data_IF_117444812347
#
_entry.id   IF_117444812347
#
_cell.length_a   1.000
_cell.length_b   1.000
_cell.length_c   1.000
_cell.angle_alpha   90.00
_cell.angle_beta   90.00
_cell.angle_gamma   90.00
#
_symmetry.space_group_name_H-M   'P 1'
#
loop_
_entity.id
_entity.type
_entity.pdbx_description
1 polymer ?
#
# COMPACT_ATOMS: atom_id res chain seq x y z
N UNK A 1 -2.12 -72.24 28.28
CA UNK A 1 -3.15 -72.21 27.55
C UNK A 1 -3.05 -70.42 27.16
N UNK A 2 -3.04 -70.22 25.79
CA UNK A 2 -3.06 -68.89 25.86
C UNK A 2 -5.12 -69.15 24.89
N UNK A 3 -5.17 -67.89 24.30
CA UNK A 3 -6.55 -67.26 23.87
C UNK A 3 -6.75 -66.57 25.06
N UNK A 4 -8.16 -65.21 24.53
CA UNK A 4 -7.83 -64.76 23.95
C UNK A 4 -8.59 -62.93 24.06
N UNK A 5 -8.09 -62.58 22.88
CA UNK A 5 -8.74 -61.25 22.39
C UNK A 5 -9.10 -60.15 23.19
N UNK A 6 -7.70 -59.42 24.03
CA UNK A 6 -7.62 -57.79 23.59
C UNK A 6 -7.47 -57.23 22.17
N UNK A 7 -8.55 -57.59 21.53
CA UNK A 7 -8.64 -56.63 20.10
C UNK A 7 -8.99 -55.19 20.45
N UNK A 8 -7.93 -54.54 20.38
CA UNK A 8 -7.57 -53.29 20.48
C UNK A 8 -8.62 -53.07 19.16
N UNK A 9 -9.71 -52.05 20.26
CA UNK A 9 -10.74 -51.41 19.24
C UNK A 9 -9.97 -50.20 18.40
N UNK A 10 -9.49 -50.37 16.95
CA UNK A 10 -9.06 -49.31 16.57
C UNK A 10 -10.05 -49.20 15.17
N UNK A 11 -10.61 -48.06 15.09
CA UNK A 11 -11.57 -47.30 14.62
C UNK A 11 -11.49 -47.77 12.66
N UNK A 12 -12.30 -47.99 11.77
CA UNK A 12 -12.39 -48.64 10.74
C UNK A 12 -11.45 -47.30 9.88
N UNK A 13 -11.40 -45.85 10.32
CA UNK A 13 -10.94 -45.00 10.18
C UNK A 13 -9.55 -44.71 11.22
N UNK A 14 -8.87 -46.04 11.41
CA UNK A 14 -7.47 -45.09 12.43
C UNK A 14 -6.78 -44.51 11.61
N UNK A 15 -6.13 -43.86 12.35
CA UNK A 15 -5.12 -43.10 12.08
C UNK A 15 -4.07 -43.70 11.23
N UNK A 16 -4.30 -43.43 9.98
CA UNK A 16 -3.94 -43.53 8.96
C UNK A 16 -1.96 -43.09 8.89
N UNK A 17 -1.26 -43.97 8.36
CA UNK A 17 0.13 -43.20 8.45
C UNK A 17 0.53 -42.21 7.23
N UNK A 18 -0.66 -40.91 7.01
CA UNK A 18 -0.32 -39.95 6.76
C UNK A 18 1.15 -39.09 7.11
N UNK A 19 1.84 -39.63 6.06
CA UNK A 19 2.96 -39.23 5.71
C UNK A 19 3.07 -37.81 6.17
N UNK A 20 2.59 -37.08 5.61
CA UNK A 20 2.74 -34.92 5.63
C UNK A 20 2.74 -35.14 7.17
N UNK A 21 2.02 -35.70 8.18
CA UNK A 21 1.62 -34.77 9.71
C UNK A 21 3.01 -35.40 10.16
N UNK A 22 3.21 -37.19 9.72
CA UNK A 22 4.60 -37.70 10.62
C UNK A 22 6.06 -36.75 10.25
N UNK A 23 6.27 -36.62 8.63
CA UNK A 23 6.97 -35.42 7.91
C UNK A 23 6.91 -34.33 9.08
N UNK A 24 6.13 -33.61 8.97
CA UNK A 24 5.98 -32.32 9.81
C UNK A 24 6.20 -32.49 11.17
N UNK A 25 6.06 -33.78 12.00
CA UNK A 25 6.62 -33.85 13.51
C UNK A 25 8.00 -34.33 13.09
N UNK A 26 8.36 -35.30 12.12
CA UNK A 26 9.98 -35.39 12.33
C UNK A 26 10.82 -34.45 11.82
N UNK A 27 10.64 -33.46 10.96
CA UNK A 27 11.34 -32.11 10.76
C UNK A 27 11.26 -30.87 12.05
N UNK A 28 10.43 -30.97 12.96
CA UNK A 28 10.24 -30.49 14.24
C UNK A 28 11.27 -30.77 15.40
N UNK A 29 11.52 -29.78 16.13
CA UNK A 29 12.39 -29.97 17.44
C UNK A 29 11.85 -30.59 18.61
N UNK A 30 12.32 -31.65 19.02
CA UNK A 30 11.60 -33.07 19.91
C UNK A 30 12.51 -33.04 20.86
N UNK A 31 11.82 -32.57 22.22
CA UNK A 31 12.39 -32.68 23.64
C UNK A 31 12.09 -34.05 23.70
N UNK A 32 13.68 -34.72 24.48
CA UNK A 32 13.51 -36.00 25.14
C UNK A 32 12.19 -36.03 25.94
N UNK A 33 11.37 -35.95 26.82
CA UNK A 33 10.35 -35.47 27.33
C UNK A 33 9.03 -35.74 26.58
N UNK A 34 9.17 -34.84 25.43
CA UNK A 34 7.94 -35.01 24.73
C UNK A 34 7.89 -36.23 23.99
N UNK A 35 9.09 -36.74 23.76
CA UNK A 35 9.46 -38.30 23.35
C UNK A 35 8.65 -39.23 24.12
N UNK A 36 9.17 -39.64 25.49
CA UNK A 36 9.19 -40.54 26.08
C UNK A 36 7.67 -40.41 26.90
N UNK A 37 6.92 -39.30 26.97
CA UNK A 37 5.71 -38.82 27.06
C UNK A 37 4.54 -39.69 26.50
N UNK A 38 4.93 -39.45 24.79
CA UNK A 38 4.19 -39.86 23.57
C UNK A 38 4.56 -41.19 23.53
N UNK A 39 5.42 -42.10 24.02
CA UNK A 39 5.91 -43.59 24.22
C UNK A 39 5.43 -44.03 25.12
N UNK A 40 5.20 -43.00 26.28
CA UNK A 40 3.99 -43.83 27.34
C UNK A 40 2.47 -43.68 27.59
N UNK A 41 2.29 -42.85 26.25
CA UNK A 41 0.53 -42.18 25.99
C UNK A 41 0.15 -43.49 24.93
N UNK A 42 1.42 -44.25 23.92
CA UNK A 42 0.83 -45.30 23.07
C UNK A 42 1.13 -46.80 23.23
N UNK A 43 1.92 -47.17 24.53
CA UNK A 43 2.49 -48.43 25.08
C UNK A 43 1.51 -48.82 26.33
N UNK A 44 1.03 -48.13 26.95
CA UNK A 44 -0.07 -48.00 28.59
C UNK A 44 -1.33 -48.03 27.73
N UNK A 45 -1.51 -49.06 27.44
CA UNK A 45 -3.48 -49.18 27.01
C UNK A 45 -4.27 -48.72 28.28
N UNK A 46 -4.39 -48.69 29.32
CA UNK A 46 -5.36 -48.71 30.53
C UNK A 46 -4.53 -48.19 31.58
N UNK A 47 -5.62 -47.57 32.72
CA UNK A 47 -5.87 -47.31 34.01
C UNK A 47 -4.99 -45.56 34.93
N UNK A 48 -4.27 -46.14 35.75
CA UNK A 48 -3.66 -44.92 36.31
C UNK A 48 -2.24 -44.48 35.61
N UNK A 49 -1.82 -45.28 35.08
CA UNK A 49 -0.68 -44.90 34.17
C UNK A 49 -0.77 -44.24 32.95
N UNK A 50 -1.98 -44.61 32.04
CA UNK A 50 -1.92 -43.78 31.25
C UNK A 50 -2.74 -42.21 31.17
N UNK A 51 -3.61 -42.46 32.87
CA UNK A 51 -3.87 -40.58 33.23
C UNK A 51 -2.69 -40.29 33.54
N UNK A 52 -1.70 -41.06 34.21
CA UNK A 52 -0.51 -40.28 34.93
C UNK A 52 0.61 -39.77 33.21
N UNK A 53 0.70 -40.19 32.61
CA UNK A 53 1.50 -39.64 31.26
C UNK A 53 0.47 -38.87 30.47
N UNK A 54 -0.65 -38.71 30.20
CA UNK A 54 -1.79 -37.71 29.78
C UNK A 54 -1.66 -36.55 30.87
N UNK A 55 -1.55 -36.47 32.29
CA UNK A 55 -1.60 -35.16 33.12
C UNK A 55 -0.21 -34.97 33.30
N UNK A 56 1.04 -35.35 33.91
CA UNK A 56 2.38 -34.98 32.56
C UNK A 56 2.31 -34.43 31.18
N UNK A 57 1.75 -34.99 30.22
CA UNK A 57 1.61 -33.91 28.97
C UNK A 57 1.14 -33.00 29.63
N UNK A 58 -0.04 -32.56 29.71
CA UNK A 58 -0.74 -31.40 30.25
C UNK A 58 0.20 -30.21 30.52
N UNK A 59 0.43 -30.81 31.91
CA UNK A 59 1.54 -30.03 32.85
C UNK A 59 2.56 -29.40 31.98
N UNK A 60 3.18 -30.58 31.40
CA UNK A 60 4.57 -30.20 30.45
C UNK A 60 4.09 -29.30 29.20
N UNK A 61 3.16 -29.44 28.53
CA UNK A 61 2.30 -28.23 27.55
C UNK A 61 2.54 -26.90 28.16
N UNK A 62 1.59 -26.83 29.75
CA UNK A 62 1.33 -25.29 29.97
C UNK A 62 2.92 -25.20 30.09
N UNK A 63 3.58 -25.46 30.95
CA UNK A 63 5.15 -24.79 31.40
C UNK A 63 5.70 -24.44 29.60
N UNK A 64 5.42 -24.82 28.91
CA UNK A 64 6.44 -24.71 27.63
C UNK A 64 5.18 -23.68 26.88
N UNK A 65 4.23 -23.66 26.43
CA UNK A 65 3.41 -22.53 26.24
C UNK A 65 3.97 -21.25 26.99
N UNK A 66 3.94 -21.45 28.67
CA UNK A 66 4.16 -20.28 29.08
C UNK A 66 5.29 -19.78 28.81
N UNK A 67 6.72 -20.57 28.96
CA UNK A 67 8.14 -20.40 28.60
C UNK A 67 8.16 -19.46 27.12
N UNK A 68 6.89 -19.69 26.09
CA UNK A 68 6.83 -19.18 24.82
C UNK A 68 6.32 -17.99 25.03
N UNK A 69 5.22 -17.84 25.67
CA UNK A 69 4.49 -16.64 25.83
C UNK A 69 5.67 -15.31 26.60
N UNK A 70 6.32 -15.96 27.47
CA UNK A 70 7.26 -15.06 28.20
C UNK A 70 8.39 -14.41 27.68
N UNK A 71 9.14 -15.55 26.71
CA UNK A 71 9.50 -14.96 25.59
C UNK A 71 9.22 -13.91 24.20
N UNK A 72 8.28 -14.56 24.27
CA UNK A 72 7.29 -13.25 23.09
C UNK A 72 6.98 -12.12 23.96
N UNK A 73 6.68 -11.97 24.89
CA UNK A 73 6.41 -10.85 25.82
C UNK A 73 7.52 -10.21 26.00
N UNK A 74 9.02 -10.42 26.27
CA UNK A 74 10.30 -10.03 26.71
C UNK A 74 10.70 -9.33 25.03
N UNK A 75 10.32 -9.79 23.80
CA UNK A 75 11.18 -9.36 22.25
C UNK A 75 9.77 -8.19 22.27
N UNK A 76 8.71 -7.99 22.61
CA UNK A 76 7.98 -7.60 22.30
C UNK A 76 8.37 -6.18 22.96
N UNK A 77 8.76 -6.20 24.26
CA UNK A 77 9.18 -5.30 25.32
C UNK A 77 10.58 -4.45 24.90
N UNK A 78 11.15 -5.42 24.06
CA UNK A 78 12.77 -5.09 23.23
C UNK A 78 12.31 -3.96 22.40
N UNK A 79 11.62 -4.35 21.17
CA UNK A 79 11.41 -4.28 20.06
C UNK A 79 10.87 -2.56 20.20
N UNK A 80 9.75 -2.29 21.34
CA UNK A 80 8.99 -1.13 21.46
C UNK A 80 10.25 -0.18 22.10
N UNK A 81 11.03 -0.59 22.96
CA UNK A 81 12.15 0.02 23.29
C UNK A 81 13.29 0.53 22.41
N UNK A 82 13.73 -0.32 21.69
CA UNK A 82 14.11 -0.29 20.80
C UNK A 82 13.82 1.20 19.57
N UNK A 83 12.39 0.96 18.99
CA UNK A 83 11.47 2.02 18.29
C UNK A 83 11.56 3.23 19.04
N UNK A 84 11.53 3.45 20.33
CA UNK A 84 11.23 4.35 21.28
C UNK A 84 12.92 5.34 21.24
N UNK A 85 14.03 4.28 21.58
CA UNK A 85 15.29 5.05 21.16
C UNK A 85 15.70 5.56 20.14
N UNK A 86 15.02 5.11 18.63
CA UNK A 86 15.18 5.30 17.39
C UNK A 86 14.68 6.61 17.20
N UNK A 87 13.39 7.19 18.20
CA UNK A 87 12.58 8.13 17.79
C UNK A 87 13.07 9.42 18.87
N UNK A 88 13.76 8.96 19.84
CA UNK A 88 14.42 9.57 20.39
C UNK A 88 15.66 10.46 19.88
N UNK A 89 16.19 8.65 19.42
CA UNK A 89 17.58 9.47 18.86
C UNK A 89 17.47 10.75 17.33
N UNK A 90 16.48 10.14 16.30
CA UNK A 90 15.63 11.07 15.07
C UNK A 90 15.73 12.30 15.72
N UNK A 91 15.07 12.87 16.62
CA UNK A 91 14.71 13.71 17.70
C UNK A 91 15.79 14.57 18.04
N UNK A 92 16.62 13.89 18.20
CA UNK A 92 17.76 14.86 19.00
C UNK A 92 19.03 14.84 17.37
N UNK A 93 18.49 14.14 16.68
CA UNK A 93 19.61 14.47 15.54
C UNK A 93 18.83 15.58 15.04
N UNK A 94 17.55 15.92 14.58
CA UNK A 94 16.93 17.07 14.04
C UNK A 94 16.71 18.17 14.97
N UNK A 95 17.12 17.99 16.30
CA UNK A 95 17.67 19.18 17.01
C UNK A 95 19.09 19.81 17.28
N UNK A 96 19.81 19.00 16.91
CA UNK A 96 21.36 19.31 16.66
C UNK A 96 21.25 19.77 15.35
N UNK A 97 20.62 19.89 14.13
CA UNK A 97 20.41 20.18 12.96
C UNK A 97 20.17 21.67 13.10
N UNK A 98 18.97 21.54 13.92
CA UNK A 98 18.48 22.92 14.13
C UNK A 98 19.15 23.89 14.80
N UNK A 99 19.95 23.54 15.66
CA UNK A 99 20.96 24.33 16.54
C UNK A 99 22.46 24.68 15.65
N UNK A 100 22.67 23.72 14.71
CA UNK A 100 23.95 23.44 13.97
C UNK A 100 23.56 24.67 12.87
N UNK A 101 22.33 25.46 12.41
CA UNK A 101 21.79 26.12 11.59
C UNK A 101 22.19 27.21 11.86
N UNK A 102 23.06 28.22 12.71
CA UNK A 102 23.08 29.39 12.87
C UNK A 102 22.79 30.55 12.10
N UNK A 103 22.76 30.22 11.01
CA UNK A 103 22.51 31.12 9.80
C UNK A 103 20.95 31.78 9.89
N UNK A 104 20.76 33.11 10.71
CA UNK A 104 19.36 33.81 10.51
C UNK A 104 18.31 33.06 9.63
N UNK A 105 19.14 33.41 8.21
CA UNK A 105 18.23 32.74 7.01
C UNK A 105 17.37 31.27 6.96
N UNK A 106 18.28 30.75 7.05
CA UNK A 106 17.96 29.37 7.32
C UNK A 106 16.82 29.11 7.96
N UNK A 107 17.10 29.33 9.50
CA UNK A 107 15.98 29.63 10.10
C UNK A 107 14.78 30.04 10.32
N UNK A 108 15.01 31.11 9.36
CA UNK A 108 13.60 31.93 8.77
C UNK A 108 12.92 31.22 7.99
N UNK A 109 13.76 30.84 7.18
CA UNK A 109 13.24 30.13 5.96
C UNK A 109 11.84 28.14 6.44
N UNK A 110 12.39 27.72 7.69
CA UNK A 110 11.75 26.90 7.86
C UNK A 110 10.38 27.29 8.78
N UNK A 111 10.30 28.57 8.90
CA UNK A 111 8.61 29.53 8.91
C UNK A 111 7.80 29.69 7.57
N UNK A 112 6.44 29.63 7.91
CA UNK A 112 5.87 29.91 6.90
C UNK A 112 4.73 30.30 7.88
N UNK A 113 4.12 31.29 7.07
CA UNK A 113 3.04 32.26 7.42
C UNK A 113 1.20 31.03 7.21
N UNK A 114 1.52 30.18 6.19
CA UNK A 114 0.75 29.56 5.89
C UNK A 114 0.65 27.82 6.10
N UNK A 115 1.89 27.23 6.40
CA UNK A 115 2.13 25.71 6.65
C UNK A 115 2.76 25.78 7.70
N UNK A 116 2.59 26.89 9.40
CA UNK A 116 3.57 26.63 10.08
C UNK A 116 4.88 26.78 10.22
N UNK A 117 5.83 26.04 11.52
CA UNK A 117 6.68 26.01 11.89
C UNK A 117 7.55 24.54 11.54
N UNK A 118 8.52 24.53 10.68
CA UNK A 118 8.91 23.18 10.32
C UNK A 118 10.48 22.90 11.31
N UNK A 119 10.40 21.39 11.70
CA UNK A 119 11.72 21.64 11.98
C UNK A 119 13.31 21.07 11.54
N UNK A 120 13.17 21.35 10.51
CA UNK A 120 14.23 21.69 9.54
C UNK A 120 13.74 21.87 7.91
N UNK A 121 14.65 22.66 7.43
CA UNK A 121 14.53 23.33 6.08
C UNK A 121 13.58 22.07 4.91
N UNK A 122 14.18 21.50 5.20
CA UNK A 122 14.35 20.00 4.36
C UNK A 122 12.56 19.51 4.60
N UNK A 123 11.79 19.45 5.35
CA UNK A 123 10.84 19.27 5.96
C UNK A 123 10.06 20.67 5.21
N UNK A 124 10.14 21.19 5.16
CA UNK A 124 9.46 22.75 4.75
C UNK A 124 9.39 22.34 3.23
N UNK A 125 10.21 22.06 2.61
CA UNK A 125 10.92 22.00 1.08
C UNK A 125 9.67 20.50 0.24
N UNK A 126 9.72 19.09 1.51
CA UNK A 126 8.91 18.60 1.25
C UNK A 126 7.81 18.50 1.39
N UNK A 127 7.14 19.53 2.30
CA UNK A 127 5.56 19.71 2.31
C UNK A 127 5.30 20.90 1.22
N UNK A 128 6.20 21.86 0.82
CA UNK A 128 5.29 22.16 -0.27
C UNK A 128 5.89 21.59 -1.64
N UNK A 129 6.50 20.25 -1.88
CA UNK A 129 6.67 19.52 -3.42
C UNK A 129 5.45 18.88 -3.35
N UNK A 130 4.72 18.34 -1.92
CA UNK A 130 3.75 17.57 -1.81
C UNK A 130 2.68 18.02 -2.07
N UNK A 131 2.55 19.10 -1.77
CA UNK A 131 1.00 20.27 -1.83
C UNK A 131 1.52 20.57 -3.90
N UNK A 132 3.04 20.75 -4.02
CA UNK A 132 2.74 21.51 -5.57
C UNK A 132 2.68 19.83 -6.35
N UNK A 133 2.80 18.48 -6.20
CA UNK A 133 2.92 17.76 -6.67
C UNK A 133 1.69 17.40 -7.11
N UNK A 134 0.20 17.80 -6.12
CA UNK A 134 -1.09 17.55 -6.13
C UNK A 134 -1.89 18.94 -7.18
N UNK A 135 -1.44 20.04 -7.29
CA UNK A 135 -1.82 20.79 -8.13
C UNK A 135 -1.35 21.15 -9.18
N UNK A 136 -0.01 21.00 -9.46
CA UNK A 136 1.12 21.49 -10.68
C UNK A 136 1.19 20.05 -11.55
N UNK A 137 0.29 20.50 -13.10
CA UNK A 137 0.66 19.15 -13.42
C UNK A 137 1.64 18.85 -14.17
N UNK A 138 2.62 18.43 -13.56
CA UNK A 138 4.29 18.27 -13.41
C UNK A 138 4.29 16.45 -12.99
N UNK A 139 3.52 15.31 -14.01
CA UNK A 139 4.56 14.21 -12.70
C UNK A 139 4.07 13.11 -14.30
N UNK A 140 3.20 13.77 -15.15
CA UNK A 140 2.62 12.39 -15.67
C UNK A 140 2.03 12.85 -17.41
N UNK A 141 2.37 12.35 -18.24
CA UNK A 141 1.26 12.16 -19.84
C UNK A 141 0.71 11.28 -19.90
N UNK A 142 -1.01 12.02 -19.80
CA UNK A 142 -1.65 10.87 -20.19
C UNK A 142 -2.10 11.16 -21.86
N UNK A 143 -1.83 10.03 -22.98
CA UNK A 143 -2.11 9.95 -24.02
C UNK A 143 -3.82 8.99 -24.13
N UNK A 144 -4.23 10.07 -24.82
CA UNK A 144 -5.98 9.80 -24.91
C UNK A 144 -5.79 8.98 -27.03
N UNK A 145 -6.32 8.66 -27.42
CA UNK A 145 -6.39 7.98 -29.18
C UNK A 145 -7.90 8.27 -29.32
N UNK A 146 -7.96 9.37 -30.00
CA UNK A 146 -9.34 10.44 -30.12
C UNK A 146 -8.93 11.06 -31.25
N UNK A 147 -9.57 11.26 -32.20
CA UNK A 147 -10.05 12.19 -33.31
C UNK A 147 -10.33 13.69 -32.96
N UNK A 148 -9.92 14.20 -33.03
CA UNK A 148 -10.36 16.04 -32.55
C UNK A 148 -9.72 16.81 -33.98
N UNK A 149 -11.25 17.51 -34.24
CA UNK A 149 -11.47 18.47 -35.08
C UNK A 149 -11.45 19.94 -34.78
N UNK A 150 -11.61 20.01 -32.96
CA UNK A 150 -11.12 21.30 -32.68
C UNK A 150 -10.68 21.17 -31.53
N UNK A 151 -9.80 21.88 -30.52
CA UNK A 151 -9.78 22.04 -29.34
C UNK A 151 -10.88 21.95 -28.36
N UNK A 152 -10.46 20.84 -27.57
CA UNK A 152 -11.83 20.56 -26.51
C UNK A 152 -11.88 21.50 -25.84
N UNK A 153 -13.20 22.17 -25.40
CA UNK A 153 -13.45 23.14 -24.72
C UNK A 153 -13.61 22.62 -22.99
N UNK A 154 -13.53 21.47 -23.00
CA UNK A 154 -13.56 21.30 -21.64
C UNK A 154 -12.61 19.50 -21.10
N UNK A 155 -12.28 19.88 -20.52
CA UNK A 155 -11.24 18.20 -19.90
C UNK A 155 -11.15 18.18 -19.03
N UNK A 156 -11.53 17.84 -17.70
CA UNK A 156 -11.66 17.48 -16.15
C UNK A 156 -11.54 16.33 -15.89
N UNK A 157 -10.82 16.21 -14.83
CA UNK A 157 -10.78 14.54 -14.03
C UNK A 157 -11.54 14.59 -12.92
N UNK A 158 -12.16 13.55 -12.64
CA UNK A 158 -13.27 13.18 -11.18
C UNK A 158 -12.59 11.98 -10.92
N UNK A 159 -12.06 12.10 -9.27
CA UNK A 159 -11.70 11.42 -8.89
C UNK A 159 -12.43 10.66 -7.38
N UNK A 160 -12.48 9.47 -7.56
CA UNK A 160 -13.14 8.49 -6.12
C UNK A 160 -12.85 7.52 -5.63
N UNK A 161 -12.89 6.84 -4.46
CA UNK A 161 -12.63 5.91 -4.04
C UNK A 161 -13.80 4.86 -4.05
N UNK A 162 -13.54 3.41 -4.31
CA UNK A 162 -14.45 2.29 -4.22
C UNK A 162 -15.88 2.19 -4.67
N UNK A 163 -15.51 2.75 -6.50
CA UNK A 163 -16.60 3.08 -7.61
C UNK A 163 -17.12 1.80 -7.62
N UNK A 164 -18.36 1.63 -7.58
CA UNK A 164 -19.79 0.60 -8.21
C UNK A 164 -18.72 -0.67 -8.93
N UNK A 165 -18.98 -1.77 -8.69
CA UNK A 165 -17.91 -3.16 -9.00
C UNK A 165 -16.32 -3.13 -9.39
N UNK A 166 -15.68 -2.45 -8.22
CA UNK A 166 -14.50 -2.57 -8.53
C UNK A 166 -13.69 -3.54 -7.31
N UNK A 167 -14.46 -3.48 -6.39
CA UNK A 167 -14.60 -4.13 -5.12
C UNK A 167 -15.47 -5.36 -5.00
N UNK A 168 -15.74 -6.39 -4.37
CA UNK A 168 -17.41 -7.31 -4.48
C UNK A 168 -18.08 -6.43 -3.65
N UNK A 169 -19.04 -6.66 -4.34
CA UNK A 169 -20.04 -5.97 -3.17
C UNK A 169 -20.22 -6.07 -1.66
N UNK A 170 -20.23 -4.98 -0.91
CA UNK A 170 -19.88 -5.39 1.01
C UNK A 170 -18.37 -5.70 1.51
N UNK A 171 -17.50 -5.20 0.28
CA UNK A 171 -16.24 -5.32 0.99
C UNK A 171 -16.08 -3.96 1.22
N UNK A 172 -16.37 -3.28 0.81
CA UNK A 172 -16.03 -1.34 1.22
C UNK A 172 -15.65 -0.93 2.04
N UNK A 173 -15.23 -0.04 2.86
CA UNK A 173 -15.48 0.61 4.31
C UNK A 173 -16.93 0.88 4.40
N UNK A 174 -17.15 1.15 5.42
CA UNK A 174 -18.81 1.34 6.32
C UNK A 174 -18.98 2.77 5.64
N UNK A 175 -19.82 3.47 4.59
CA UNK A 175 -20.11 4.58 4.44
C UNK A 175 -19.80 5.30 3.02
N UNK A 176 -19.29 3.58 2.25
CA UNK A 176 -18.04 4.18 1.33
C UNK A 176 -19.19 3.00 0.32
N UNK A 177 -20.33 2.36 0.14
CA UNK A 177 -20.85 1.57 -0.69
C UNK A 177 -21.78 3.18 -1.97
N UNK A 178 -20.98 2.79 -2.90
CA UNK A 178 -21.39 3.30 -4.47
C UNK A 178 -20.15 4.43 -4.59
N UNK A 179 -19.32 4.74 -3.55
CA UNK A 179 -17.87 5.64 -3.75
C UNK A 179 -18.12 6.30 -2.92
N UNK A 180 -16.84 7.03 -2.84
CA UNK A 180 -16.80 8.45 -2.21
C UNK A 180 -17.51 9.59 -2.74
N UNK A 181 -17.65 10.80 -2.16
CA UNK A 181 -17.55 12.19 -2.90
C UNK A 181 -16.57 12.38 -4.14
N UNK A 182 -17.00 12.42 -5.26
CA UNK A 182 -16.21 12.53 -6.27
C UNK A 182 -15.69 14.13 -6.00
N UNK A 183 -14.05 14.50 -6.57
CA UNK A 183 -13.71 15.66 -6.61
C UNK A 183 -12.98 15.66 -7.60
N UNK A 184 -13.50 16.85 -8.41
CA UNK A 184 -12.72 17.06 -9.64
C UNK A 184 -10.90 17.81 -9.20
N UNK A 185 -10.37 17.52 -10.39
CA UNK A 185 -8.90 18.22 -10.29
C UNK A 185 -8.74 18.51 -11.82
N UNK A 186 -7.98 19.23 -11.45
CA UNK A 186 -7.54 20.23 -13.46
C UNK A 186 -6.35 19.51 -13.76
N UNK A 187 -6.52 19.56 -15.28
CA UNK A 187 -5.81 18.89 -15.94
C UNK A 187 -5.36 19.83 -17.14
N UNK A 188 -4.25 19.92 -17.97
CA UNK A 188 -3.56 21.01 -18.82
C UNK A 188 -3.03 19.81 -20.29
N UNK A 189 -4.33 20.37 -21.03
CA UNK A 189 -4.18 19.93 -22.45
C UNK A 189 -2.72 20.30 -22.77
N UNK A 190 -1.49 19.43 -23.35
CA UNK A 190 -0.79 19.53 -23.89
C UNK A 190 -0.14 20.06 -25.62
N UNK A 191 -1.32 18.76 -26.34
CA UNK A 191 -1.24 18.39 -27.51
C UNK A 191 -2.80 17.62 -28.24
N UNK A 192 -3.19 18.11 -29.39
CA UNK A 192 -4.71 17.49 -29.70
C UNK A 192 -4.60 17.02 -31.46
N UNK A 193 -3.16 16.90 -31.41
CA UNK A 193 -2.89 16.60 -33.04
C UNK A 193 -2.84 15.29 -33.55
N UNK A 194 -3.08 14.22 -34.34
CA UNK A 194 -2.59 13.51 -34.82
C UNK A 194 -3.70 12.27 -34.36
N UNK A 195 -4.65 12.63 -33.99
CA UNK A 195 -5.68 11.71 -33.34
C UNK A 195 -4.69 10.93 -32.03
N UNK A 196 -4.60 12.19 -31.19
CA UNK A 196 -3.88 11.90 -29.32
C UNK A 196 -3.81 13.18 -28.88
N UNK A 197 -5.36 13.16 -28.02
CA UNK A 197 -4.71 14.09 -26.84
C UNK A 197 -3.69 13.75 -26.21
N UNK A 198 -3.63 14.68 -25.43
CA UNK A 198 -2.27 14.46 -24.53
C UNK A 198 -2.87 15.58 -23.32
N UNK A 199 -2.86 14.91 -22.17
CA UNK A 199 -3.13 15.74 -21.34
C UNK A 199 -1.74 15.53 -19.99
N UNK A 200 -1.38 16.87 -19.23
CA UNK A 200 -0.58 16.59 -18.62
C UNK A 200 -1.15 16.58 -17.49
N UNK A 201 -1.18 16.04 -16.09
CA UNK A 201 -1.55 15.75 -15.04
C UNK A 201 -1.00 15.78 -13.83
N UNK A 202 -1.05 15.81 -12.48
CA UNK A 202 -0.28 15.60 -11.73
C UNK A 202 0.01 14.49 -11.04
N UNK A 203 1.60 14.10 -10.14
CA UNK A 203 1.83 12.57 -10.39
C UNK A 203 1.28 11.23 -9.40
N UNK A 204 0.37 12.05 -8.66
CA UNK A 204 -0.61 10.78 -8.18
C UNK A 204 -1.57 9.68 -9.10
N UNK A 205 -1.30 10.51 -10.62
CA UNK A 205 -2.30 9.73 -12.09
C UNK A 205 -0.88 8.31 -12.40
N UNK A 206 0.19 8.29 -11.56
CA UNK A 206 1.27 7.67 -12.70
C UNK A 206 0.63 6.13 -12.42
N UNK A 207 0.10 5.62 -11.29
CA UNK A 207 -0.26 4.14 -11.53
C UNK A 207 -1.22 3.61 -12.68
N UNK A 208 -2.32 4.77 -12.43
CA UNK A 208 -3.67 4.62 -12.94
C UNK A 208 -3.37 3.89 -14.49
N UNK A 209 -4.05 2.58 -14.90
CA UNK A 209 -4.28 2.21 -15.81
C UNK A 209 -6.08 2.58 -15.71
N UNK A 210 -5.73 2.20 -17.89
CA UNK A 210 -6.85 2.27 -18.62
C UNK A 210 -7.74 0.97 -18.16
N UNK A 211 -9.45 1.14 -17.87
CA UNK A 211 -10.03 0.25 -17.56
C UNK A 211 -11.03 -0.11 -18.97
N UNK A 212 -12.04 1.04 -18.82
CA UNK A 212 -12.82 1.39 -20.11
C UNK A 212 -13.66 2.17 -20.57
N UNK A 213 -13.87 2.51 -21.56
CA UNK A 213 -14.64 3.93 -21.79
C UNK A 213 -15.88 3.90 -21.36
N UNK A 214 -16.74 3.94 -20.99
CA UNK A 214 -18.34 4.03 -20.16
C UNK A 214 -19.43 4.64 -21.08
N UNK A 215 -18.62 5.71 -21.57
CA UNK A 215 -19.34 6.54 -22.18
C UNK A 215 -17.89 7.23 -23.67
N UNK A 216 -19.07 8.27 -24.40
CA UNK A 216 -18.09 8.31 -25.68
C UNK A 216 -16.97 9.25 -25.18
N UNK A 217 -17.26 10.12 -24.02
CA UNK A 217 -16.52 11.45 -23.89
C UNK A 217 -15.86 11.07 -22.87
N UNK A 218 -16.33 10.02 -21.67
CA UNK A 218 -15.92 9.07 -20.45
C UNK A 218 -15.01 8.04 -20.42
N UNK A 219 -13.99 8.59 -19.85
CA UNK A 219 -12.43 7.52 -19.91
C UNK A 219 -12.45 7.20 -18.14
N UNK A 220 -12.70 6.03 -17.65
CA UNK A 220 -12.32 5.48 -16.93
C UNK A 220 -10.41 4.51 -16.29
N UNK A 221 -9.87 5.10 -15.87
CA UNK A 221 -8.75 4.72 -15.26
C UNK A 221 -9.24 4.46 -13.48
N UNK A 222 -7.98 2.83 -13.28
CA UNK A 222 -8.04 2.32 -11.84
C UNK A 222 -7.05 2.31 -11.71
N UNK A 223 -6.68 2.22 -10.33
CA UNK A 223 -5.31 2.21 -9.08
C UNK A 223 -5.65 1.24 -8.28
N UNK A 224 -5.85 0.10 -8.28
CA UNK A 224 -6.74 -0.48 -6.91
C UNK A 224 -8.33 -0.24 -6.37
N UNK A 225 -8.46 0.13 -5.63
CA UNK A 225 -9.54 0.57 -5.10
C UNK A 225 -9.81 2.60 -5.46
N UNK A 226 -8.72 2.96 -6.26
CA UNK A 226 -9.08 4.07 -6.45
C UNK A 226 -9.39 4.35 -7.92
N UNK A 227 -10.32 5.49 -8.36
CA UNK A 227 -10.91 5.29 -9.95
C UNK A 227 -11.08 6.83 -10.38
N UNK A 228 -10.49 6.85 -11.56
CA UNK A 228 -10.34 8.73 -12.02
C UNK A 228 -11.34 8.38 -13.25
N UNK A 229 -12.44 9.16 -13.42
CA UNK A 229 -12.78 9.10 -14.78
C UNK A 229 -12.24 10.62 -15.31
N UNK A 230 -11.65 10.24 -16.63
CA UNK A 230 -11.30 11.38 -17.35
C UNK A 230 -12.65 12.15 -18.59
N UNK A 231 -12.90 13.03 -18.44
CA UNK A 231 -14.11 13.28 -19.37
C UNK A 231 -13.39 14.45 -20.47
N UNK A 232 -14.07 14.19 -21.75
CA UNK A 232 -13.13 14.53 -22.71
C UNK A 232 -14.36 15.48 -23.29
N UNK A 233 -14.52 16.67 -23.93
CA UNK A 233 -15.87 17.29 -24.43
C UNK A 233 -14.94 17.90 -25.58
N UNK A 234 -15.83 17.28 -26.73
CA UNK A 234 -15.73 17.15 -28.12
C UNK A 234 -15.25 15.63 -28.86
N UNK A 235 -14.64 16.33 -30.24
CA UNK A 235 -14.25 14.87 -30.70
C UNK A 235 -14.98 13.35 -30.67
N UNK A 236 -14.13 12.68 -31.67
CA UNK A 236 -14.71 10.93 -31.61
C UNK A 236 -13.36 9.63 -31.22
N UNK A 237 -14.06 9.01 -30.10
CA UNK A 237 -13.01 7.97 -29.47
C UNK A 237 -12.58 7.19 -30.75
N UNK A 238 -11.54 6.73 -30.54
CA UNK A 238 -10.64 5.98 -31.46
C UNK A 238 -10.59 4.08 -30.79
N UNK A 239 -11.35 3.47 -31.79
CA UNK A 239 -11.41 1.58 -30.98
C UNK A 239 -12.75 1.42 -29.95
N UNK A 240 -12.30 0.13 -29.78
CA UNK A 240 -13.65 -0.56 -28.97
C UNK A 240 -13.38 0.33 -27.35
N UNK A 241 -14.69 -0.02 -26.41
CA UNK A 241 -14.82 0.76 -25.14
C UNK A 241 -13.58 0.08 -24.03
N UNK A 242 -12.97 -1.17 -24.72
CA UNK A 242 -12.04 -2.24 -23.16
C UNK A 242 -11.24 -2.05 -24.48
N UNK A 243 -10.67 -1.37 -24.87
CA UNK A 243 -9.33 -1.82 -25.89
C UNK A 243 -8.13 -1.21 -24.83
N UNK A 244 -7.46 -1.71 -24.53
CA UNK A 244 -6.42 -1.40 -23.52
C UNK A 244 -5.37 -0.08 -23.96
N UNK A 245 -5.38 0.04 -25.72
CA UNK A 245 -4.44 0.87 -26.31
C UNK A 245 -4.83 2.23 -25.90
N UNK A 246 -6.33 2.51 -26.12
CA UNK A 246 -7.26 3.82 -26.16
C UNK A 246 -5.80 4.80 -24.96
N UNK A 247 -5.77 4.14 -23.68
CA UNK A 247 -4.77 5.49 -23.22
C UNK A 247 -3.77 4.88 -22.69
N UNK A 248 -2.85 5.91 -22.52
CA UNK A 248 -1.32 5.78 -22.74
C UNK A 248 -1.06 6.40 -21.00
N UNK A 249 -0.52 5.87 -20.27
CA UNK A 249 -0.29 6.56 -18.88
C UNK A 249 1.20 6.58 -18.93
N UNK A 250 1.82 7.68 -18.77
CA UNK A 250 3.24 7.43 -18.05
C UNK A 250 3.95 8.57 -17.31
N UNK A 251 5.06 8.70 -17.13
CA UNK A 251 5.75 9.36 -15.97
C UNK A 251 6.41 9.77 -16.78
N UNK A 252 6.78 11.45 -17.04
CA UNK A 252 7.39 12.69 -17.35
C UNK A 252 8.39 12.06 -16.66
N UNK A 253 9.50 11.53 -17.00
CA UNK A 253 10.98 11.47 -16.44
C UNK A 253 11.41 13.30 -16.67
N UNK A 254 11.78 13.63 -15.24
CA UNK A 254 12.31 15.15 -15.74
C UNK A 254 13.62 15.41 -16.55
N UNK A 255 13.32 15.73 -18.30
CA UNK A 255 14.49 15.76 -18.56
C UNK A 255 15.59 16.91 -18.21
N UNK A 256 16.49 16.49 -17.53
CA UNK A 256 17.47 17.38 -16.44
C UNK A 256 18.03 18.15 -18.02
N UNK A 257 18.14 19.46 -18.94
CA UNK A 257 18.34 20.13 -19.63
C UNK A 257 17.80 21.12 -19.06
N UNK A 258 19.20 22.24 -19.06
CA UNK A 258 19.14 23.62 -18.63
C UNK A 258 18.18 24.64 -19.48
N UNK A 259 17.92 24.56 -20.26
CA UNK A 259 16.90 24.85 -21.61
C UNK A 259 15.28 25.06 -20.67
N UNK A 260 15.12 23.82 -19.96
CA UNK A 260 13.52 23.11 -18.97
C UNK A 260 13.86 24.37 -17.86
N UNK A 261 14.80 24.42 -17.50
CA UNK A 261 14.82 25.50 -16.14
C UNK A 261 14.64 26.81 -16.31
N UNK A 262 15.36 27.16 -17.31
CA UNK A 262 15.36 28.78 -17.92
C UNK A 262 13.66 28.79 -18.50
N UNK A 263 13.38 28.26 -18.96
CA UNK A 263 11.30 28.22 -19.83
C UNK A 263 10.69 28.38 -18.29
N UNK A 264 11.12 27.82 -17.07
CA UNK A 264 10.03 27.26 -15.70
C UNK A 264 10.70 28.67 -14.85
N UNK A 265 12.00 29.03 -14.89
CA UNK A 265 12.10 30.36 -14.71
C UNK A 265 11.02 31.53 -14.74
N UNK A 266 11.04 31.58 -16.51
CA UNK A 266 10.64 32.99 -16.78
C UNK A 266 8.96 32.33 -17.16
N UNK A 267 8.36 31.87 -17.27
CA UNK A 267 6.90 31.63 -16.72
C UNK A 267 6.41 31.88 -15.08
N UNK A 268 7.55 31.74 -13.81
CA UNK A 268 7.19 32.30 -12.91
C UNK A 268 7.46 33.75 -12.75
N UNK A 269 8.48 34.10 -13.61
CA UNK A 269 8.37 35.99 -14.22
C UNK A 269 7.48 36.22 -14.54
N UNK A 270 6.91 35.82 -16.12
CA UNK A 270 5.58 36.20 -15.88
C UNK A 270 4.52 36.58 -15.01
N UNK A 271 4.46 35.79 -14.20
CA UNK A 271 3.42 35.45 -13.28
C UNK A 271 3.21 36.23 -11.97
N UNK A 272 4.72 36.67 -12.03
CA UNK A 272 4.50 37.43 -10.60
C UNK A 272 4.87 38.99 -11.01
N UNK A 273 5.19 39.07 -12.64
CA UNK A 273 4.72 40.66 -13.26
C UNK A 273 3.41 41.08 -13.29
N UNK A 274 2.37 39.74 -13.23
CA UNK A 274 1.21 39.99 -13.48
C UNK A 274 0.30 40.77 -11.95
N UNK A 275 1.00 40.25 -10.97
CA UNK A 275 0.84 40.59 -9.97
C UNK A 275 0.80 41.82 -9.56
N UNK A 276 1.97 43.14 -9.93
CA UNK A 276 1.82 43.82 -9.17
C UNK A 276 1.05 45.38 -9.93
#
# INVERSE_FOLDING_TARGET
MGADGNKEYRDFEHISSDESIYDEIQRGIKTESAIKLSQWIREKGWGVDVRESLALFVEWLDIRVNDVLKNFKNLIGRQNNVEGRQTELENNFKNVIANATKDSEVITARSSEYFGDFAVLNERLENIEKILTGYVPQGVLITIKRKMNTIPENVYITTYDYGLGIVPLGTEPEGKFGGTVPIIKECKIVSWESDLLKLRVPLDYANFKFSQRPLDDVYLLLDGTHCSQIHVDGGEPIGLPTDNEQIIVEKIQPQNTQKDIVSRLNAIEDKMEGLV
#
